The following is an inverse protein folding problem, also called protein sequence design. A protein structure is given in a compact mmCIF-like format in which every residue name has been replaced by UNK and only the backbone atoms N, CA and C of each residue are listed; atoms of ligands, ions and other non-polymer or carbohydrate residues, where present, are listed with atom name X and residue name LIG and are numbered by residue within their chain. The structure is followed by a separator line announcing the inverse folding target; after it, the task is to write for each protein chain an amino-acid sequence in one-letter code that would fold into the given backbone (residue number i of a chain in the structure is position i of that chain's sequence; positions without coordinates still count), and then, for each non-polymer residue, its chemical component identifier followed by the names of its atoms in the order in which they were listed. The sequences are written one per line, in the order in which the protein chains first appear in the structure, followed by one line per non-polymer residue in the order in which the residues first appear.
data_IF_094570110384
#
_entry.id   IF_094570110384
#
_cell.length_a   1.000
_cell.length_b   1.000
_cell.length_c   1.000
_cell.angle_alpha   90.00
_cell.angle_beta   90.00
_cell.angle_gamma   90.00
#
_symmetry.space_group_name_H-M   'P 1'
#
loop_
_entity.id
_entity.type
_entity.pdbx_description
1 polymer ?
#
# COMPACT_ATOMS: atom_id res chain seq x y z
N UNK A 1 26.78 30.95 -26.04
CA UNK A 1 25.99 30.67 -25.46
C UNK A 1 25.87 29.06 -25.59
N UNK A 2 26.29 28.00 -24.64
CA UNK A 2 26.12 26.58 -25.04
C UNK A 2 25.99 26.09 -23.92
N UNK A 3 26.78 26.47 -22.83
CA UNK A 3 27.36 25.55 -21.36
C UNK A 3 25.42 25.53 -19.80
N UNK A 4 24.58 26.84 -20.61
CA UNK A 4 23.57 27.40 -19.94
C UNK A 4 22.56 25.76 -20.22
N UNK A 5 22.75 25.75 -21.62
CA UNK A 5 21.91 24.96 -22.25
C UNK A 5 22.11 23.22 -21.93
N UNK A 6 22.86 23.12 -21.65
CA UNK A 6 23.81 21.48 -20.99
C UNK A 6 23.12 21.36 -19.85
N UNK A 7 23.35 22.53 -19.10
CA UNK A 7 23.18 22.21 -17.35
C UNK A 7 21.56 22.50 -17.26
N UNK A 8 20.83 23.10 -18.10
CA UNK A 8 19.49 23.19 -17.99
C UNK A 8 19.05 21.60 -17.83
N UNK A 9 19.08 20.93 -18.73
CA UNK A 9 18.73 19.69 -19.50
C UNK A 9 19.23 18.59 -18.41
N UNK A 10 20.36 18.74 -17.82
CA UNK A 10 20.98 18.14 -16.51
C UNK A 10 20.48 18.35 -15.46
N UNK A 11 19.92 19.43 -14.99
CA UNK A 11 19.14 19.71 -13.76
C UNK A 11 17.58 19.20 -13.90
N UNK A 12 16.67 19.31 -15.04
CA UNK A 12 16.06 18.85 -15.51
C UNK A 12 15.62 17.24 -15.34
N UNK A 13 16.33 16.56 -16.14
CA UNK A 13 16.56 14.81 -15.77
C UNK A 13 16.73 14.92 -14.29
N UNK A 14 17.45 15.12 -13.29
CA UNK A 14 17.62 14.88 -11.85
C UNK A 14 16.10 15.22 -11.36
N UNK A 15 15.70 16.36 -11.28
CA UNK A 15 14.12 16.57 -11.17
C UNK A 15 13.19 15.08 -11.56
N UNK A 16 13.07 15.01 -12.68
CA UNK A 16 12.38 13.71 -13.20
C UNK A 16 12.98 12.94 -12.52
N UNK A 17 13.74 12.39 -11.96
CA UNK A 17 13.85 10.94 -11.54
C UNK A 17 13.78 11.38 -9.75
N UNK A 18 13.61 12.37 -9.37
CA UNK A 18 13.33 12.75 -7.60
C UNK A 18 11.71 12.07 -7.57
N UNK A 19 11.29 12.77 -9.05
CA UNK A 19 9.81 13.22 -8.79
C UNK A 19 9.49 11.52 -8.75
N UNK A 20 9.91 10.76 -9.78
CA UNK A 20 9.34 9.11 -10.03
C UNK A 20 10.01 8.42 -8.72
N UNK A 21 11.29 8.43 -7.84
CA UNK A 21 11.11 7.98 -6.94
C UNK A 21 10.48 8.53 -5.50
N UNK A 22 9.86 9.53 -5.55
CA UNK A 22 9.14 10.31 -4.67
C UNK A 22 7.97 9.86 -5.05
N UNK A 23 7.85 9.41 -6.35
CA UNK A 23 5.79 8.56 -6.74
C UNK A 23 6.27 7.54 -6.28
N UNK A 24 7.13 6.35 -6.46
CA UNK A 24 6.92 5.13 -6.68
C UNK A 24 7.39 4.99 -4.80
N UNK A 25 8.21 5.56 -3.83
CA UNK A 25 7.77 5.77 -2.32
C UNK A 25 6.96 5.84 -2.13
N UNK A 26 5.83 6.91 -2.46
CA UNK A 26 5.01 7.36 -1.52
C UNK A 26 3.66 6.46 -2.47
N UNK A 27 3.34 5.61 -3.56
CA UNK A 27 3.13 4.45 -3.80
C UNK A 27 3.11 3.27 -2.91
N UNK A 28 3.90 3.22 -2.44
CA UNK A 28 4.13 2.28 -1.43
C UNK A 28 3.72 2.70 0.16
N UNK A 29 2.57 3.92 0.45
CA UNK A 29 1.84 4.24 1.35
C UNK A 29 1.01 3.01 1.52
N UNK A 30 1.50 2.13 2.78
CA UNK A 30 0.34 1.40 3.68
C UNK A 30 -0.65 1.27 3.20
N UNK A 31 -1.16 0.83 2.43
CA UNK A 31 -2.78 1.13 2.28
C UNK A 31 -3.43 0.70 3.49
N UNK A 32 -3.80 1.42 4.62
CA UNK A 32 -4.42 1.77 5.61
C UNK A 32 -5.84 0.63 4.98
N UNK A 33 -5.96 -0.01 4.60
CA UNK A 33 -7.00 -1.04 4.60
C UNK A 33 -7.96 -0.82 5.43
N UNK A 34 -9.09 -0.14 5.45
CA UNK A 34 -9.96 -0.11 6.82
C UNK A 34 -10.15 -1.68 7.13
N UNK A 35 -10.17 -2.05 8.20
CA UNK A 35 -9.88 -3.80 8.39
C UNK A 35 -11.06 -4.42 7.49
N UNK A 36 -11.12 -5.30 6.76
CA UNK A 36 -11.74 -5.90 5.62
C UNK A 36 -12.59 -6.63 6.27
N UNK A 37 -13.62 -6.54 6.63
CA UNK A 37 -14.26 -7.25 7.51
C UNK A 37 -15.24 -8.21 6.61
N UNK A 38 -14.82 -10.22 6.87
CA UNK A 38 -15.14 -10.75 5.48
C UNK A 38 -16.15 -11.49 6.21
N UNK A 39 -17.25 -11.31 6.35
CA UNK A 39 -18.81 -12.55 6.78
C UNK A 39 -18.55 -12.06 7.94
N UNK A 40 -19.67 -13.11 9.19
CA UNK A 40 -19.36 -13.38 10.48
C UNK A 40 -18.80 -14.18 11.23
N UNK A 41 -18.19 -14.30 12.19
CA UNK A 41 -17.26 -14.62 13.38
C UNK A 41 -18.00 -16.46 13.36
N UNK A 42 -19.43 -16.30 13.21
CA UNK A 42 -19.78 -17.78 12.82
C UNK A 42 -19.87 -18.65 11.45
N UNK A 43 -19.81 -17.65 10.69
CA UNK A 43 -19.06 -18.13 9.57
C UNK A 43 -17.88 -18.70 9.14
N UNK A 44 -16.90 -17.94 10.38
CA UNK A 44 -15.54 -17.86 10.04
C UNK A 44 -15.38 -18.67 11.31
N UNK A 45 -15.28 -20.02 11.29
CA UNK A 45 -15.14 -20.27 12.80
C UNK A 45 -13.19 -20.01 13.01
N UNK A 46 -12.49 -19.90 12.35
CA UNK A 46 -10.79 -19.49 12.27
C UNK A 46 -10.71 -18.16 11.04
N UNK A 47 -11.08 -17.01 11.83
CA UNK A 47 -11.35 -15.75 11.04
C UNK A 47 -9.71 -15.19 10.98
N UNK A 48 -8.85 -15.67 11.54
CA UNK A 48 -6.99 -15.50 11.45
C UNK A 48 -6.76 -16.19 10.62
N UNK A 49 -7.13 -17.61 10.02
CA UNK A 49 -6.43 -18.38 9.13
C UNK A 49 -7.52 -17.79 7.61
N UNK A 50 -8.73 -17.99 7.54
CA UNK A 50 -9.02 -17.45 6.42
C UNK A 50 -8.79 -15.77 6.21
N UNK A 51 -8.39 -14.55 6.71
CA UNK A 51 -7.82 -13.70 6.55
C UNK A 51 -6.33 -13.94 6.20
N UNK A 52 -6.11 -14.78 6.35
CA UNK A 52 -4.25 -15.36 5.79
C UNK A 52 -4.36 -15.83 4.44
N UNK A 53 -5.02 -16.46 4.30
CA UNK A 53 -5.59 -17.48 3.05
C UNK A 53 -5.55 -16.55 1.96
N UNK A 54 -6.80 -15.07 2.26
CA UNK A 54 -6.93 -14.13 0.67
C UNK A 54 -5.38 -13.11 1.01
N UNK A 55 -4.86 -13.46 2.13
CA UNK A 55 -3.45 -12.36 1.52
C UNK A 55 -3.54 -11.52 2.87
N UNK A 56 -4.41 -11.10 3.90
CA UNK A 56 -4.20 -10.54 4.68
C UNK A 56 -2.66 -11.07 6.12
N UNK A 57 -2.48 -10.70 6.85
CA UNK A 57 -1.45 -11.18 7.60
C UNK A 57 -2.11 -11.51 8.97
N UNK A 58 -3.54 -11.33 9.24
CA UNK A 58 -3.87 -12.20 10.19
C UNK A 58 -5.58 -11.45 10.44
N UNK A 59 -6.71 -12.10 11.26
CA UNK A 59 -7.70 -11.29 11.59
C UNK A 59 -8.30 -11.55 12.64
N UNK A 60 -9.35 -10.96 13.36
CA UNK A 60 -9.77 -10.93 14.64
C UNK A 60 -11.19 -10.45 14.67
N UNK A 61 -11.68 -11.49 15.47
CA UNK A 61 -13.66 -10.95 15.43
C UNK A 61 -13.92 -9.87 16.14
N UNK A 62 -14.20 -8.70 15.62
CA UNK A 62 -15.15 -7.34 16.18
C UNK A 62 -16.55 -7.99 16.43
N UNK A 63 -16.69 -8.24 17.46
CA UNK A 63 -18.11 -8.73 18.18
C UNK A 63 -18.56 -10.19 16.89
N UNK A 64 -19.67 -9.82 16.00
CA UNK A 64 -20.14 -10.83 14.98
C UNK A 64 -19.18 -10.79 13.69
N UNK A 65 -18.60 -9.96 13.45
CA UNK A 65 -17.53 -9.80 12.16
C UNK A 65 -16.61 -9.87 12.32
N UNK A 66 -16.36 -11.25 11.55
CA UNK A 66 -14.75 -11.19 11.20
C UNK A 66 -14.15 -9.87 10.35
N UNK A 67 -12.87 -9.70 11.01
CA UNK A 67 -12.15 -8.72 10.66
C UNK A 67 -10.77 -8.77 10.31
N UNK A 68 -10.08 -8.41 8.87
CA UNK A 68 -8.99 -9.32 8.50
C UNK A 68 -7.95 -7.65 8.66
N UNK A 69 -6.74 -7.92 9.16
CA UNK A 69 -5.48 -6.99 9.02
C UNK A 69 -3.86 -7.17 8.33
#
# INVERSE_FOLDING_TARGET
MSAYSQIWMVLFKILLVATIVVVISSGVRSQHVPPNCHGTCGQFPDCDAHCKVIGYVGGKCAGTLCCCS
#
